data_IF_900609541111
#
_entry.id   IF_900609541111
#
_cell.length_a   1.000
_cell.length_b   1.000
_cell.length_c   1.000
_cell.angle_alpha   90.00
_cell.angle_beta   90.00
_cell.angle_gamma   90.00
#
_symmetry.space_group_name_H-M   'P 1'
#
loop_
_entity.id
_entity.type
_entity.pdbx_description
1 polymer ?
#
# COMPACT_ATOMS: atom_id res chain seq x y z
N UNK A 1 -49.68 -33.46 -9.28
CA UNK A 1 -50.14 -32.85 -8.48
C UNK A 1 -50.33 -31.68 -8.08
N UNK A 2 -50.36 -30.27 -9.28
CA UNK A 2 -51.45 -29.50 -9.05
C UNK A 2 -50.54 -28.50 -8.07
N UNK A 3 -50.14 -27.41 -8.36
CA UNK A 3 -50.80 -26.43 -9.43
C UNK A 3 -50.75 -25.22 -8.77
N UNK A 4 -50.00 -23.93 -9.01
CA UNK A 4 -49.47 -22.71 -8.76
C UNK A 4 -50.86 -21.31 -8.23
N UNK A 5 -50.01 -20.42 -7.81
CA UNK A 5 -50.34 -18.79 -7.62
C UNK A 5 -49.61 -18.15 -7.04
N UNK A 6 -49.73 -16.69 -7.35
CA UNK A 6 -50.06 -16.02 -8.06
C UNK A 6 -49.04 -14.45 -8.05
N UNK A 7 -49.10 -14.40 -9.35
CA UNK A 7 -48.47 -12.16 -9.54
C UNK A 7 -49.49 -11.74 -8.80
N UNK A 8 -48.98 -10.53 -8.25
CA UNK A 8 -49.95 -9.02 -8.06
C UNK A 8 -48.88 -7.93 -8.49
N UNK A 9 -49.12 -7.32 -9.10
CA UNK A 9 -49.48 -5.83 -9.99
C UNK A 9 -48.90 -4.37 -9.49
N UNK A 10 -48.69 -3.45 -10.00
CA UNK A 10 -47.92 -2.55 -9.66
C UNK A 10 -49.21 -1.56 -9.58
N UNK A 11 -49.32 -0.37 -9.52
CA UNK A 11 -49.99 0.91 -10.09
C UNK A 11 -48.54 2.40 -10.22
N UNK A 12 -49.01 2.09 -11.15
CA UNK A 12 -47.84 4.15 -11.75
C UNK A 12 -49.44 5.24 -11.92
N UNK A 13 -49.22 6.12 -11.35
CA UNK A 13 -49.64 7.30 -11.66
C UNK A 13 -48.70 8.56 -12.63
N UNK A 14 -48.50 9.15 -13.59
CA UNK A 14 -49.19 9.76 -14.55
C UNK A 14 -48.87 11.45 -14.57
N UNK A 15 -48.56 11.68 -15.92
CA UNK A 15 -48.42 13.05 -16.25
C UNK A 15 -49.19 14.06 -15.65
N UNK A 16 -48.42 15.49 -15.67
CA UNK A 16 -48.62 16.66 -16.60
C UNK A 16 -47.90 17.51 -17.32
N UNK A 17 -48.20 17.76 -17.85
CA UNK A 17 -47.86 18.58 -19.70
C UNK A 17 -47.99 19.71 -19.50
N UNK A 18 -46.95 20.65 -19.58
CA UNK A 18 -47.69 22.01 -20.06
C UNK A 18 -46.27 22.45 -21.25
N UNK A 19 -47.16 23.32 -22.39
CA UNK A 19 -46.62 23.57 -23.67
C UNK A 19 -45.92 25.08 -23.49
N UNK A 20 -44.58 25.19 -24.33
CA UNK A 20 -45.00 26.48 -25.35
C UNK A 20 -43.62 27.34 -25.47
N UNK A 21 -42.71 27.38 -25.91
CA UNK A 21 -42.25 28.51 -27.40
C UNK A 21 -41.07 28.24 -27.70
N UNK A 22 -40.91 28.57 -28.93
CA UNK A 22 -40.12 28.15 -30.05
C UNK A 22 -39.17 29.80 -29.52
N UNK A 23 -38.36 29.63 -29.40
CA UNK A 23 -37.37 30.53 -30.24
C UNK A 23 -35.89 30.42 -31.00
N UNK A 24 -35.71 30.98 -31.96
CA UNK A 24 -34.60 30.34 -33.02
C UNK A 24 -33.11 31.21 -32.77
N UNK A 25 -32.05 30.45 -32.43
CA UNK A 25 -30.65 31.31 -32.07
C UNK A 25 -29.13 30.32 -32.33
N UNK A 26 -28.71 30.07 -33.81
CA UNK A 26 -27.51 29.90 -34.03
C UNK A 26 -26.22 29.92 -32.62
N UNK A 27 -26.14 29.18 -32.15
CA UNK A 27 -24.64 29.44 -31.66
C UNK A 27 -24.06 27.95 -31.51
N UNK A 28 -22.56 28.14 -32.24
CA UNK A 28 -21.44 27.16 -31.84
C UNK A 28 -21.41 26.09 -30.25
N UNK A 29 -20.68 25.27 -30.26
CA UNK A 29 -20.62 24.28 -29.25
C UNK A 29 -19.52 24.88 -29.11
N UNK A 30 -19.57 24.58 -26.93
CA UNK A 30 -18.20 24.96 -26.31
C UNK A 30 -17.24 24.11 -25.54
N UNK A 31 -16.56 24.04 -25.92
CA UNK A 31 -15.05 23.18 -25.38
C UNK A 31 -15.38 22.82 -24.05
N UNK A 32 -16.09 21.08 -24.04
CA UNK A 32 -16.20 20.58 -22.59
C UNK A 32 -14.98 19.83 -22.07
N UNK A 33 -14.09 20.85 -21.49
CA UNK A 33 -12.75 20.65 -20.27
C UNK A 33 -14.16 19.86 -19.12
N UNK A 34 -13.77 18.50 -18.70
CA UNK A 34 -14.17 18.49 -17.38
C UNK A 34 -13.25 19.06 -16.24
N UNK A 35 -14.22 19.71 -15.87
CA UNK A 35 -14.26 20.85 -14.43
C UNK A 35 -14.26 19.97 -13.04
N UNK A 36 -12.97 19.03 -12.74
CA UNK A 36 -13.42 18.04 -11.51
C UNK A 36 -13.00 19.27 -10.81
N UNK A 37 -14.10 19.89 -10.23
CA UNK A 37 -13.93 21.13 -9.02
C UNK A 37 -14.24 20.25 -7.43
N UNK A 38 -13.01 19.31 -6.92
CA UNK A 38 -12.77 19.28 -5.86
C UNK A 38 -13.27 20.36 -5.50
N UNK A 39 -14.04 20.41 -4.33
CA UNK A 39 -14.52 21.01 -3.11
C UNK A 39 -13.14 20.98 -2.37
N UNK A 40 -12.27 21.50 -2.14
CA UNK A 40 -11.48 21.42 -0.99
C UNK A 40 -11.83 22.28 -0.26
N UNK A 41 -12.37 21.18 0.87
CA UNK A 41 -13.09 22.01 1.94
C UNK A 41 -11.48 21.99 2.77
N UNK A 42 -10.74 23.04 3.02
CA UNK A 42 -9.76 23.47 4.03
C UNK A 42 -10.74 22.62 5.11
N UNK A 43 -8.99 22.11 5.69
CA UNK A 43 -9.23 21.18 6.85
C UNK A 43 -9.30 22.70 8.41
N UNK A 44 -9.77 22.69 9.01
CA UNK A 44 -10.78 23.83 9.93
C UNK A 44 -9.47 23.32 11.00
N UNK A 45 -8.22 24.11 10.68
CA UNK A 45 -7.29 24.24 11.83
C UNK A 45 -7.54 23.92 13.15
N UNK A 46 -7.44 22.99 13.90
CA UNK A 46 -7.74 22.58 15.25
C UNK A 46 -7.13 23.73 16.34
N UNK A 47 -7.49 24.57 16.61
CA UNK A 47 -6.88 25.53 17.42
C UNK A 47 -6.90 24.88 18.62
N UNK A 48 -5.80 25.23 19.37
CA UNK A 48 -5.36 24.80 20.24
C UNK A 48 -6.58 23.82 21.35
N UNK A 49 -6.40 22.64 21.16
CA UNK A 49 -7.36 22.14 22.26
C UNK A 49 -6.34 21.99 22.91
N UNK A 50 -6.79 22.94 23.99
CA UNK A 50 -6.24 22.71 25.83
C UNK A 50 -6.59 21.30 25.61
N UNK A 51 -5.61 19.79 25.65
CA UNK A 51 -5.84 18.83 26.12
C UNK A 51 -7.02 18.65 27.41
N UNK A 52 -7.98 18.38 27.52
CA UNK A 52 -8.98 18.38 28.81
C UNK A 52 -8.21 18.32 30.10
N UNK A 53 -7.17 17.48 30.20
CA UNK A 53 -6.42 16.98 31.37
C UNK A 53 -5.06 18.24 31.62
N UNK A 54 -5.20 19.20 32.36
CA UNK A 54 -3.89 19.87 33.17
C UNK A 54 -4.23 19.44 34.70
N UNK A 55 -3.38 18.97 35.22
CA UNK A 55 -2.72 19.28 36.32
C UNK A 55 -3.42 18.25 37.87
N UNK A 56 -4.22 17.44 37.85
CA UNK A 56 -4.34 16.60 38.38
C UNK A 56 -3.53 15.37 38.82
N UNK A 57 -3.23 14.47 39.94
CA UNK A 57 -2.05 13.64 40.31
C UNK A 57 -2.28 12.41 39.76
N UNK A 58 -3.67 12.06 39.30
CA UNK A 58 -4.24 10.84 38.93
C UNK A 58 -4.31 11.12 37.21
N UNK A 59 -3.67 10.18 36.41
CA UNK A 59 -3.57 10.19 35.40
C UNK A 59 -5.35 9.58 34.91
N UNK A 60 -5.92 10.28 33.93
CA UNK A 60 -7.62 9.55 33.50
C UNK A 60 -7.26 8.04 32.88
N UNK A 61 -7.65 6.77 33.39
CA UNK A 61 -8.36 6.00 32.59
C UNK A 61 -8.99 5.75 31.63
N UNK A 62 -8.49 5.71 30.44
CA UNK A 62 -9.16 6.01 29.28
C UNK A 62 -9.29 3.62 28.76
N UNK A 63 -10.70 4.06 28.32
CA UNK A 63 -10.59 3.03 27.21
C UNK A 63 -9.38 2.77 26.18
N UNK A 64 -9.39 1.24 25.56
CA UNK A 64 -8.94 1.61 24.51
C UNK A 64 -9.30 1.94 23.18
N UNK A 65 -10.66 1.83 23.06
CA UNK A 65 -11.22 3.24 22.30
C UNK A 65 -11.28 4.48 22.29
N UNK A 66 -11.14 5.23 23.04
CA UNK A 66 -10.96 6.16 23.36
C UNK A 66 -9.79 6.63 23.25
N UNK A 67 -8.72 5.94 23.52
CA UNK A 67 -7.21 6.05 23.22
C UNK A 67 -6.90 5.67 21.69
N UNK A 68 -7.55 5.24 21.04
CA UNK A 68 -7.92 5.10 19.81
C UNK A 68 -7.99 6.41 18.77
N UNK A 69 -8.80 6.82 19.38
CA UNK A 69 -9.50 7.77 18.81
C UNK A 69 -9.04 9.16 18.87
N UNK A 70 -8.34 9.04 19.97
CA UNK A 70 -6.79 10.39 20.18
C UNK A 70 -5.94 9.95 19.15
N UNK A 71 -5.49 8.98 18.94
CA UNK A 71 -4.32 8.44 17.83
C UNK A 71 -5.15 8.74 16.32
N UNK A 72 -5.88 8.33 16.20
CA UNK A 72 -6.71 9.12 14.58
C UNK A 72 -7.11 10.22 14.67
N UNK A 73 -7.29 11.11 15.44
CA UNK A 73 -8.12 12.41 15.60
C UNK A 73 -5.92 12.77 14.98
N UNK A 74 -5.32 12.48 15.85
CA UNK A 74 -3.85 13.20 15.49
C UNK A 74 -3.23 12.62 14.16
N UNK A 75 -3.84 11.50 13.72
CA UNK A 75 -3.11 11.21 12.36
C UNK A 75 -4.17 11.54 11.13
N UNK A 76 -4.86 12.42 11.53
CA UNK A 76 -5.82 13.03 10.51
C UNK A 76 -5.42 14.02 10.22
N UNK A 77 -5.19 14.84 11.29
CA UNK A 77 -4.60 16.13 11.20
C UNK A 77 -3.19 16.51 10.30
N UNK A 78 -2.24 15.04 10.18
CA UNK A 78 -1.19 15.20 9.52
C UNK A 78 -1.43 14.11 8.36
N UNK A 79 -2.26 13.92 8.10
CA UNK A 79 -2.82 13.67 6.58
C UNK A 79 -1.27 14.04 5.70
N UNK A 80 -0.35 13.70 4.75
CA UNK A 80 0.76 13.61 4.38
C UNK A 80 0.43 13.85 2.27
N UNK A 81 0.89 14.46 1.87
CA UNK A 81 0.45 14.51 0.44
C UNK A 81 1.17 13.24 -0.10
N UNK A 82 0.49 13.05 -1.57
CA UNK A 82 0.97 11.75 -2.30
C UNK A 82 1.96 12.37 -2.88
N UNK A 83 3.72 11.64 -3.16
CA UNK A 83 4.48 11.61 -4.11
C UNK A 83 4.39 11.50 -5.19
N UNK A 84 4.84 11.99 -6.41
CA UNK A 84 5.08 11.65 -7.40
C UNK A 84 6.58 11.23 -7.96
N UNK A 85 6.81 9.92 -8.07
CA UNK A 85 8.05 9.37 -8.56
C UNK A 85 8.49 9.03 -9.63
N UNK A 86 9.44 8.84 -10.42
CA UNK A 86 10.29 8.51 -11.45
C UNK A 86 10.16 6.82 -11.20
N UNK A 87 9.08 5.67 -12.38
CA UNK A 87 8.76 4.63 -12.37
C UNK A 87 9.79 4.17 -11.63
N UNK A 88 11.05 3.71 -11.85
CA UNK A 88 12.83 3.25 -11.23
C UNK A 88 13.05 3.27 -9.86
N UNK A 89 11.88 4.29 -9.25
CA UNK A 89 12.01 4.71 -8.13
C UNK A 89 11.13 4.35 -6.96
N UNK A 90 9.98 3.81 -7.66
CA UNK A 90 8.97 3.17 -7.51
C UNK A 90 8.67 2.02 -7.12
N UNK A 91 9.81 0.81 -6.76
CA UNK A 91 10.25 -0.43 -6.27
C UNK A 91 10.00 -0.14 -4.51
N UNK A 92 8.73 -1.11 -4.60
CA UNK A 92 8.63 -1.12 -2.37
C UNK A 92 7.49 -0.32 -2.14
N UNK A 93 7.33 1.11 -2.98
CA UNK A 93 5.98 1.83 -2.78
C UNK A 93 4.74 1.26 -3.28
N UNK A 94 3.62 2.18 -2.35
CA UNK A 94 2.27 1.66 -2.10
C UNK A 94 1.92 2.63 -3.52
N UNK A 95 1.02 1.94 -4.39
CA UNK A 95 0.39 3.14 -5.51
C UNK A 95 -0.66 3.70 -4.87
N UNK A 96 -0.81 4.88 -5.21
CA UNK A 96 -1.94 6.14 -4.32
C UNK A 96 -3.02 6.16 -5.52
N UNK A 97 -2.80 6.15 -6.32
CA UNK A 97 -3.78 6.16 -7.20
C UNK A 97 -4.00 5.07 -8.74
N UNK A 98 -5.70 4.78 -9.26
CA UNK A 98 -5.43 3.47 -9.95
C UNK A 98 -4.50 4.32 -11.75
N UNK A 99 -3.86 3.28 -11.96
CA UNK A 99 -3.28 2.98 -13.39
C UNK A 99 -3.64 3.05 -14.52
N UNK A 100 -4.13 3.88 -15.31
CA UNK A 100 -4.85 3.48 -16.61
C UNK A 100 -3.93 3.76 -17.84
N UNK A 101 -3.78 2.77 -18.94
CA UNK A 101 -2.78 2.52 -20.61
C UNK A 101 -3.21 3.97 -20.77
N UNK A 102 -2.07 4.65 -21.16
CA UNK A 102 -1.71 5.86 -21.58
C UNK A 102 -1.97 6.04 -23.51
N UNK A 103 -0.75 4.52 -23.39
CA UNK A 103 -1.09 4.06 -25.20
C UNK A 103 -1.36 2.89 -25.08
N UNK A 104 -2.31 2.35 -26.87
CA UNK A 104 -2.72 1.21 -26.93
C UNK A 104 -1.43 0.05 -26.53
N UNK A 105 -1.81 -1.08 -26.65
CA UNK A 105 -0.37 -1.93 -26.13
C UNK A 105 -0.97 -3.49 -26.94
N UNK A 106 0.05 -3.58 -28.34
CA UNK A 106 1.32 -2.77 -28.30
C UNK A 106 0.42 -1.22 -29.49
N UNK A 107 1.58 -0.33 -29.62
CA UNK A 107 1.28 1.25 -29.83
C UNK A 107 1.27 1.12 -31.44
N UNK A 108 1.58 0.10 -32.08
CA UNK A 108 1.26 0.44 -33.61
C UNK A 108 1.04 -1.21 -33.91
N UNK A 109 0.19 -1.46 -35.09
CA UNK A 109 0.35 -2.29 -35.91
C UNK A 109 1.41 -2.76 -36.58
N UNK A 110 2.17 -4.16 -35.82
CA UNK A 110 3.48 -5.02 -36.20
C UNK A 110 3.68 -6.27 -36.42
N UNK A 111 4.72 -6.86 -36.87
CA UNK A 111 4.37 -8.04 -37.45
C UNK A 111 5.19 -9.20 -36.14
N UNK A 112 4.14 -10.23 -35.78
CA UNK A 112 4.60 -11.12 -34.67
C UNK A 112 5.57 -12.22 -35.29
N UNK A 113 6.25 -12.00 -36.15
CA UNK A 113 6.96 -13.14 -36.87
C UNK A 113 8.38 -12.33 -37.94
N UNK A 114 9.59 -12.71 -37.50
CA UNK A 114 10.35 -13.03 -38.96
C UNK A 114 9.53 -13.19 -40.00
N UNK A 115 9.57 -12.49 -40.78
CA UNK A 115 9.17 -13.04 -42.91
C UNK A 115 9.26 -11.94 -43.50
N UNK A 116 8.24 -11.85 -44.26
CA UNK A 116 8.06 -11.05 -45.45
C UNK A 116 6.44 -10.25 -45.33
N UNK A 117 6.50 -9.09 -45.27
CA UNK A 117 5.07 -8.40 -45.15
C UNK A 117 4.80 -8.60 -47.04
N UNK A 118 3.37 -8.76 -47.34
CA UNK A 118 3.05 -9.08 -48.62
C UNK A 118 1.31 -9.08 -48.37
N UNK A 119 0.50 -8.33 -49.72
CA UNK A 119 -0.70 -8.41 -49.77
C UNK A 119 -1.05 -9.81 -50.17
N UNK A 120 -2.01 -10.78 -49.54
CA UNK A 120 -2.57 -11.88 -49.30
C UNK A 120 -3.49 -11.88 -50.93
N UNK A 121 -3.79 -10.89 -51.67
CA UNK A 121 -3.98 -10.34 -53.32
C UNK A 121 -3.22 -11.71 -53.55
N UNK A 122 -1.68 -11.10 -54.00
CA UNK A 122 -0.53 -11.17 -54.37
C UNK A 122 -0.27 -12.58 -54.42
N UNK A 123 -1.25 -13.22 -53.66
CA UNK A 123 -1.08 -14.57 -53.62
C UNK A 123 -2.20 -15.92 -53.91
N UNK A 124 -2.49 -15.39 -54.63
CA UNK A 124 -3.67 -15.94 -55.15
C UNK A 124 -3.16 -17.17 -56.09
N UNK A 125 -4.42 -18.00 -56.70
CA UNK A 125 -4.18 -19.15 -57.78
C UNK A 125 -3.07 -20.13 -57.03
N UNK A 126 -2.16 -20.80 -57.74
CA UNK A 126 -1.52 -22.30 -57.44
C UNK A 126 -0.27 -21.47 -56.95
N UNK A 127 0.52 -21.65 -55.86
CA UNK A 127 1.83 -21.69 -55.64
C UNK A 127 3.03 -22.49 -56.41
N UNK A 128 4.12 -22.34 -55.85
CA UNK A 128 4.52 -21.27 -55.46
C UNK A 128 4.62 -19.91 -55.81
N UNK A 129 4.87 -18.67 -55.24
CA UNK A 129 4.57 -17.63 -55.51
C UNK A 129 6.19 -16.87 -55.52
N UNK A 130 6.63 -16.17 -56.68
CA UNK A 130 8.13 -15.81 -56.38
C UNK A 130 7.59 -14.08 -56.64
N UNK A 131 8.02 -13.56 -55.30
CA UNK A 131 7.84 -11.74 -55.90
C UNK A 131 9.55 -11.26 -55.28
N UNK A 132 9.49 -10.09 -55.64
CA UNK A 132 10.73 -9.00 -55.94
C UNK A 132 10.63 -8.66 -54.45
N UNK A 133 11.81 -8.49 -53.56
CA UNK A 133 11.98 -7.72 -52.07
C UNK A 133 12.36 -6.34 -52.57
N UNK A 134 11.23 -5.02 -51.96
CA UNK A 134 11.76 -3.89 -52.06
C UNK A 134 12.44 -3.41 -50.63
N UNK A 135 12.84 -4.68 -50.00
CA UNK A 135 13.86 -3.88 -48.96
C UNK A 135 13.58 -4.31 -47.72
N UNK A 136 14.14 -4.11 -47.00
CA UNK A 136 14.03 -4.13 -45.27
C UNK A 136 13.58 -3.45 -44.08
N UNK A 137 12.47 -4.10 -43.17
CA UNK A 137 12.27 -3.44 -42.40
C UNK A 137 12.25 -4.30 -40.75
N UNK A 138 13.25 -3.50 -40.30
CA UNK A 138 13.75 -3.92 -38.76
C UNK A 138 13.02 -3.49 -37.83
N UNK A 139 13.03 -3.78 -37.01
CA UNK A 139 12.41 -3.34 -35.12
C UNK A 139 12.85 -1.90 -35.42
N UNK A 140 11.89 -0.90 -34.91
CA UNK A 140 12.02 0.31 -34.81
C UNK A 140 12.46 1.33 -35.76
N UNK A 141 12.10 0.84 -36.84
CA UNK A 141 11.98 1.26 -38.63
C UNK A 141 10.88 2.13 -38.73
N UNK A 142 11.31 3.52 -38.58
CA UNK A 142 10.39 4.74 -38.40
C UNK A 142 9.83 5.72 -40.20
N UNK A 143 10.68 5.06 -41.23
CA UNK A 143 10.88 5.43 -42.54
C UNK A 143 9.30 5.50 -42.95
N UNK A 144 7.94 4.88 -42.74
CA UNK A 144 6.60 5.01 -43.49
C UNK A 144 6.66 4.37 -44.41
N UNK A 145 7.23 2.89 -44.72
CA UNK A 145 7.36 2.29 -45.80
C UNK A 145 5.95 1.80 -46.49
N UNK A 146 6.01 2.14 -47.67
CA UNK A 146 4.42 1.22 -48.56
C UNK A 146 4.96 0.04 -49.45
N UNK A 147 4.30 -0.51 -49.02
CA UNK A 147 4.43 -2.06 -50.57
C UNK A 147 3.60 -1.78 -51.78
N UNK A 148 4.23 -2.03 -52.25
CA UNK A 148 3.17 -1.99 -53.69
C UNK A 148 2.68 -3.22 -54.03
N UNK A 149 1.71 -3.24 -55.22
CA UNK A 149 1.10 -4.47 -55.69
C UNK A 149 2.67 -5.50 -56.55
N UNK A 150 2.05 -7.02 -55.90
CA UNK A 150 3.67 -7.66 -56.50
C UNK A 150 4.90 -8.27 -55.97
N UNK A 151 4.79 -7.07 -54.47
CA UNK A 151 6.07 -7.03 -54.41
C UNK A 151 6.27 -7.37 -52.82
N UNK A 152 7.46 -7.89 -52.02
CA UNK A 152 7.15 -8.13 -50.36
C UNK A 152 8.30 -7.06 -50.18
N UNK A 153 8.14 -6.93 -48.93
CA UNK A 153 8.94 -6.41 -47.48
C UNK A 153 9.25 -7.37 -46.81
N UNK A 154 10.94 -7.84 -46.78
CA UNK A 154 11.13 -8.45 -45.60
C UNK A 154 10.75 -7.60 -44.17
N UNK A 155 10.88 -8.24 -43.20
CA UNK A 155 10.12 -7.41 -42.10
C UNK A 155 10.90 -8.77 -40.70
N UNK A 156 10.83 -7.57 -39.74
CA UNK A 156 11.26 -8.32 -38.88
C UNK A 156 10.22 -8.61 -37.74
N UNK A 157 9.99 -9.36 -36.32
CA UNK A 157 9.24 -9.32 -35.53
C UNK A 157 9.22 -8.29 -34.56
N UNK A 158 8.17 -7.19 -34.19
CA UNK A 158 7.87 -6.13 -33.62
C UNK A 158 8.08 -4.81 -34.64
N UNK A 159 8.78 -5.44 -35.89
CA UNK A 159 8.57 -4.31 -36.48
C UNK A 159 7.66 -3.66 -37.60
N UNK A 160 7.15 -2.30 -37.36
CA UNK A 160 5.80 -2.04 -38.22
C UNK A 160 5.58 -2.12 -39.50
N UNK A 161 3.90 -2.58 -39.64
CA UNK A 161 3.78 -2.81 -41.09
C UNK A 161 3.55 -2.41 -42.14
N UNK A 162 4.66 -2.27 -43.26
CA UNK A 162 4.58 -1.31 -44.16
C UNK A 162 3.04 -1.10 -44.69
N UNK A 163 2.76 0.32 -45.01
CA UNK A 163 1.46 0.47 -45.73
C UNK A 163 1.25 -0.32 -47.07
N UNK A 164 -0.39 -0.97 -46.62
CA UNK A 164 -0.69 -1.53 -48.51
C UNK A 164 -0.09 -3.21 -48.05
N UNK A 165 0.37 -3.45 -46.99
CA UNK A 165 0.62 -4.87 -46.41
C UNK A 165 -0.58 -5.38 -45.55
N UNK A 166 -1.23 -6.28 -45.85
CA UNK A 166 -1.96 -7.03 -44.39
C UNK A 166 -2.02 -8.65 -44.02
N UNK A 167 -0.91 -8.73 -45.01
CA UNK A 167 -0.37 -10.56 -44.22
C UNK A 167 1.44 -10.64 -44.12
N UNK A 168 1.77 -11.62 -43.27
CA UNK A 168 3.40 -11.63 -43.19
C UNK A 168 3.41 -13.34 -43.15
N UNK A 169 4.11 -13.31 -43.99
CA UNK A 169 4.32 -14.82 -44.40
C UNK A 169 6.01 -15.08 -43.29
N UNK A 170 5.76 -16.08 -42.53
CA UNK A 170 6.71 -16.38 -41.56
C UNK A 170 8.34 -16.64 -42.95
N UNK A 171 9.15 -16.91 -42.51
CA UNK A 171 10.20 -17.03 -42.88
C UNK A 171 10.72 -18.56 -43.43
N UNK A 172 9.72 -19.20 -42.32
CA UNK A 172 10.04 -21.64 -43.00
C UNK A 172 8.96 -21.34 -43.34
N UNK A 173 7.88 -19.98 -44.01
CA UNK A 173 6.97 -20.78 -45.57
C UNK A 173 7.38 -20.34 -46.62
N UNK A 174 9.02 -20.05 -46.84
CA UNK A 174 9.64 -19.30 -48.09
C UNK A 174 10.70 -19.89 -48.56
N UNK A 175 11.39 -19.44 -49.57
CA UNK A 175 12.96 -20.59 -49.58
C UNK A 175 14.13 -19.95 -48.69
N UNK A 176 13.82 -19.15 -48.24
CA UNK A 176 15.07 -18.78 -47.03
C UNK A 176 15.28 -19.52 -45.97
N UNK A 177 16.25 -18.84 -45.21
CA UNK A 177 16.51 -19.88 -44.18
C UNK A 177 16.24 -18.18 -43.02
N UNK A 178 16.23 -18.57 -41.67
CA UNK A 178 16.06 -17.46 -40.58
C UNK A 178 17.86 -16.80 -40.47
N UNK A 179 17.99 -15.33 -40.66
CA UNK A 179 18.84 -15.15 -39.92
C UNK A 179 19.95 -14.50 -41.23
N UNK A 180 19.25 -14.81 -42.31
CA UNK A 180 20.31 -13.78 -43.35
C UNK A 180 20.58 -12.51 -43.54
N UNK A 181 21.78 -12.21 -43.55
CA UNK A 181 22.18 -10.47 -42.96
C UNK A 181 21.98 -9.47 -43.66
N UNK A 182 21.58 -9.98 -45.11
CA UNK A 182 20.70 -8.76 -46.04
C UNK A 182 19.57 -9.22 -46.63
N UNK A 183 18.57 -8.41 -47.08
CA UNK A 183 17.44 -8.60 -47.73
C UNK A 183 17.53 -9.52 -49.17
N UNK A 184 16.87 -10.47 -49.40
CA UNK A 184 17.18 -11.02 -51.28
C UNK A 184 16.66 -10.49 -51.85
N UNK A 185 17.06 -10.91 -53.24
CA UNK A 185 16.21 -9.65 -54.22
C UNK A 185 14.68 -10.08 -54.69
N UNK A 186 14.61 -11.47 -54.07
CA UNK A 186 13.53 -11.98 -54.28
C UNK A 186 13.17 -13.16 -53.62
N UNK A 187 11.78 -12.99 -53.74
CA UNK A 187 11.31 -14.30 -52.36
C UNK A 187 10.30 -15.04 -53.15
N UNK A 188 10.67 -16.44 -52.71
CA UNK A 188 9.59 -17.85 -53.21
C UNK A 188 9.08 -18.09 -52.13
N UNK A 189 7.36 -17.50 -52.15
CA UNK A 189 6.86 -18.30 -50.62
C UNK A 189 5.95 -19.90 -51.12
N UNK A 190 6.04 -20.15 -50.71
CA UNK A 190 5.74 -21.81 -50.62
C UNK A 190 4.69 -22.26 -50.21
N UNK A 191 4.26 -21.58 -48.93
CA UNK A 191 2.58 -21.61 -48.34
C UNK A 191 2.35 -20.06 -47.90
N UNK A 192 0.46 -20.24 -48.59
CA UNK A 192 0.34 -18.61 -48.64
C UNK A 192 -0.61 -18.73 -47.03
N UNK A 193 -0.47 -17.97 -46.10
CA UNK A 193 -1.15 -17.70 -45.02
C UNK A 193 -2.70 -17.40 -45.39
N UNK A 194 -2.92 -17.43 -44.18
CA UNK A 194 -4.52 -16.47 -44.20
C UNK A 194 -4.10 -15.33 -44.23
N UNK A 195 -5.53 -14.50 -45.01
CA UNK A 195 -5.73 -12.98 -44.83
C UNK A 195 -5.38 -12.20 -43.06
N UNK A 196 -4.33 -11.33 -42.77
CA UNK A 196 -4.20 -10.88 -40.97
C UNK A 196 -3.40 -11.69 -40.45
N UNK A 197 -2.64 -13.13 -40.97
CA UNK A 197 -1.92 -14.05 -40.49
C UNK A 197 -0.48 -13.13 -40.12
N UNK A 198 0.22 -13.67 -38.61
CA UNK A 198 1.08 -12.82 -38.20
C UNK A 198 1.22 -11.49 -38.03
N UNK A 199 -0.01 -10.56 -38.32
CA UNK A 199 -0.45 -9.39 -37.60
C UNK A 199 -0.64 -9.34 -36.39
N UNK A 200 0.13 -8.08 -35.78
CA UNK A 200 -0.16 -7.97 -34.38
C UNK A 200 -1.27 -6.30 -34.66
N UNK A 201 -2.17 -6.34 -34.22
CA UNK A 201 -2.89 -5.19 -34.21
C UNK A 201 -2.74 -4.25 -33.41
N UNK A 202 -2.68 -2.97 -33.38
CA UNK A 202 -2.41 -1.64 -32.55
C UNK A 202 -3.98 -2.29 -31.82
N UNK A 203 -3.24 -2.18 -29.89
CA UNK A 203 -4.38 -2.43 -28.82
C UNK A 203 -4.81 -3.55 -29.17
N UNK A 204 -4.41 -4.82 -29.83
CA UNK A 204 -5.38 -6.08 -29.29
C UNK A 204 -4.77 -6.49 -27.92
N UNK A 205 -3.70 -6.56 -27.64
CA UNK A 205 -3.81 -6.99 -26.32
C UNK A 205 -3.97 -5.55 -24.93
N UNK A 206 -4.30 -4.61 -25.29
CA UNK A 206 -4.94 -3.36 -24.26
C UNK A 206 -4.92 -2.15 -24.92
N UNK A 207 -6.18 -1.69 -24.75
CA UNK A 207 -6.75 -0.24 -25.59
C UNK A 207 -6.14 0.65 -24.77
N UNK A 208 -5.82 1.73 -25.11
CA UNK A 208 -5.44 2.83 -24.46
C UNK A 208 -6.88 3.50 -23.61
N UNK A 209 -6.33 3.82 -22.32
CA UNK A 209 -7.38 4.52 -21.23
C UNK A 209 -8.44 2.88 -20.50
N UNK A 210 -7.36 1.76 -20.79
CA UNK A 210 -7.71 0.46 -19.98
C UNK A 210 -7.18 0.54 -18.61
N UNK A 211 -7.71 -0.08 -17.45
CA UNK A 211 -7.25 -0.23 -16.17
C UNK A 211 -5.77 -1.34 -16.30
N UNK A 212 -4.91 -0.94 -15.26
CA UNK A 212 -3.43 -1.62 -15.34
C UNK A 212 -3.38 -2.24 -14.34
N UNK A 213 -3.28 -1.04 -12.85
CA UNK A 213 -3.02 -1.15 -11.53
C UNK A 213 -4.36 -0.72 -10.60
N UNK A 214 -4.58 -1.01 -9.81
CA UNK A 214 -5.30 -0.98 -8.45
C UNK A 214 -4.36 0.18 -7.54
N UNK A 215 -5.13 1.09 -7.43
CA UNK A 215 -4.44 2.07 -6.00
C UNK A 215 -4.28 0.96 -4.55
N UNK A 216 -3.39 1.26 -3.83
CA UNK A 216 -2.89 0.50 -2.72
C UNK A 216 -1.74 -0.77 -3.03
N UNK A 217 -2.04 -1.07 -4.32
CA UNK A 217 -1.12 -2.59 -4.92
C UNK A 217 0.85 -1.93 -4.15
N UNK A 218 1.50 -2.60 -4.02
CA UNK A 218 2.58 -2.37 -3.40
C UNK A 218 3.39 -2.82 -5.05
N UNK A 219 4.17 -2.36 -5.32
CA UNK A 219 4.85 -1.81 -6.83
C UNK A 219 5.96 -2.73 -6.46
N UNK A 220 5.49 -4.18 -7.35
CA UNK A 220 6.94 -4.92 -7.67
C UNK A 220 7.54 -4.41 -9.29
N UNK A 221 8.50 -5.71 -9.44
CA UNK A 221 9.06 -5.32 -11.04
C UNK A 221 8.48 -5.69 -11.96
N UNK A 222 7.18 -6.27 -11.78
CA UNK A 222 6.50 -6.45 -13.07
C UNK A 222 5.15 -5.75 -13.16
N UNK A 223 4.93 -5.02 -11.96
CA UNK A 223 4.19 -3.88 -11.60
C UNK A 223 4.60 -2.21 -12.62
N UNK A 224 5.95 -2.16 -12.38
CA UNK A 224 6.34 -1.24 -12.60
C UNK A 224 6.49 -1.75 -14.15
N UNK A 225 7.25 -2.83 -14.48
CA UNK A 225 7.40 -2.96 -16.33
C UNK A 225 6.01 -3.21 -16.80
N UNK A 226 4.59 -3.32 -16.17
CA UNK A 226 3.47 -2.83 -16.70
C UNK A 226 2.83 -1.30 -17.09
N UNK A 227 3.19 -0.58 -15.88
CA UNK A 227 3.36 0.66 -15.91
C UNK A 227 3.81 1.62 -17.08
N UNK A 228 5.56 1.00 -17.11
CA UNK A 228 6.14 1.27 -18.44
C UNK A 228 5.84 1.17 -19.62
N UNK A 229 5.48 -0.50 -20.20
CA UNK A 229 4.91 -0.32 -21.11
C UNK A 229 3.77 0.23 -21.67
N UNK A 230 3.09 0.96 -21.21
CA UNK A 230 1.73 1.39 -21.16
C UNK A 230 1.86 3.20 -21.31
N UNK A 231 3.21 3.96 -20.92
CA UNK A 231 3.62 4.81 -21.09
C UNK A 231 3.96 5.62 -20.28
N UNK A 232 3.65 5.17 -18.82
CA UNK A 232 4.23 5.88 -17.37
C UNK A 232 5.35 6.02 -17.34
N UNK A 233 6.08 7.25 -17.09
CA UNK A 233 7.50 7.62 -16.76
C UNK A 233 7.53 7.81 -15.11
N UNK A 234 6.11 8.05 -14.25
CA UNK A 234 5.97 8.72 -13.23
C UNK A 234 5.07 7.65 -12.43
N UNK A 235 4.79 7.45 -11.41
CA UNK A 235 3.46 7.21 -10.92
C UNK A 235 3.21 7.82 -9.33
N UNK A 236 1.99 8.19 -8.82
CA UNK A 236 1.79 8.72 -7.68
C UNK A 236 1.74 7.43 -6.74
N UNK A 237 2.73 7.44 -5.55
CA UNK A 237 2.39 6.79 -4.64
C UNK A 237 2.31 7.19 -3.25
N UNK A 238 1.88 6.84 -2.32
CA UNK A 238 1.87 6.85 -1.18
C UNK A 238 2.97 7.19 -0.27
N UNK A 239 3.26 8.39 0.30
CA UNK A 239 4.56 8.94 0.90
C UNK A 239 4.86 7.76 1.79
N UNK A 240 5.85 7.75 2.58
CA UNK A 240 6.62 7.16 3.46
C UNK A 240 6.73 8.53 5.09
N UNK A 241 5.50 8.02 6.07
CA UNK A 241 5.82 9.11 7.36
C UNK A 241 7.16 9.14 7.38
N UNK A 242 8.04 10.11 7.96
CA UNK A 242 9.60 9.83 8.35
C UNK A 242 9.04 10.03 9.82
N UNK A 243 9.83 9.14 10.41
CA UNK A 243 10.11 8.73 11.80
C UNK A 243 11.17 8.83 12.70
N UNK A 244 10.85 9.36 13.72
CA UNK A 244 11.82 9.56 14.62
C UNK A 244 11.50 8.82 15.79
N UNK A 245 12.45 7.56 16.50
CA UNK A 245 12.55 7.32 17.49
C UNK A 245 13.77 7.14 18.42
N UNK A 246 12.51 7.10 19.50
CA UNK A 246 13.57 8.29 21.15
C UNK A 246 13.31 6.83 21.77
N UNK A 247 14.70 6.14 22.21
CA UNK A 247 14.87 4.69 23.26
C UNK A 247 15.70 6.33 24.65
N UNK A 248 14.79 6.29 25.97
CA UNK A 248 15.11 7.24 26.99
C UNK A 248 15.77 5.36 28.00
N UNK A 249 16.59 6.22 29.14
CA UNK A 249 17.17 5.51 30.05
C UNK A 249 18.65 5.26 29.97
N UNK A 250 19.39 5.39 31.23
CA UNK A 250 20.91 5.60 31.06
C UNK A 250 21.00 4.10 31.40
N UNK A 251 20.18 2.81 31.97
CA UNK A 251 20.47 1.89 31.48
C UNK A 251 20.81 1.05 30.06
N UNK A 252 20.56 1.75 29.07
CA UNK A 252 20.54 1.19 27.60
C UNK A 252 22.14 1.37 26.68
N UNK A 253 22.13 0.23 26.72
CA UNK A 253 23.24 0.31 25.48
C UNK A 253 23.05 -0.41 24.13
N UNK A 254 23.85 0.10 23.49
CA UNK A 254 23.65 -0.33 21.98
C UNK A 254 24.01 -1.92 21.99
N UNK A 255 23.01 -2.75 20.72
CA UNK A 255 23.10 -4.10 20.61
C UNK A 255 24.72 -4.32 20.55
N UNK A 256 25.48 -5.74 20.81
CA UNK A 256 26.98 -5.73 20.99
C UNK A 256 27.96 -5.30 22.04
N UNK A 257 27.53 -4.08 22.93
CA UNK A 257 28.05 -3.50 23.55
C UNK A 257 27.95 -4.15 24.64
N UNK A 258 29.40 -4.59 25.87
CA UNK A 258 29.60 -5.16 26.71
C UNK A 258 28.86 -4.64 28.02
N UNK A 259 27.86 -5.35 28.93
CA UNK A 259 26.74 -4.76 29.25
C UNK A 259 27.23 -4.99 30.91
N UNK A 260 27.47 -3.49 31.90
CA UNK A 260 27.71 -3.45 33.39
C UNK A 260 26.33 -4.06 33.86
N UNK A 261 26.21 -4.16 35.57
CA UNK A 261 25.58 -4.23 36.27
C UNK A 261 24.20 -3.38 36.43
N UNK A 262 23.06 -3.47 36.18
CA UNK A 262 21.87 -3.00 35.91
C UNK A 262 22.19 -1.69 33.96
N UNK A 263 22.47 -2.53 33.11
CA UNK A 263 22.44 -2.15 32.21
C UNK A 263 21.27 -3.45 31.02
N UNK A 264 21.33 -2.98 30.27
CA UNK A 264 20.15 -3.68 29.08
C UNK A 264 20.50 -3.16 27.99
N UNK A 265 20.41 -4.25 27.04
CA UNK A 265 20.67 -3.56 25.64
C UNK A 265 19.38 -3.24 25.00
N UNK A 266 19.42 -1.75 24.10
CA UNK A 266 18.31 -1.47 23.68
C UNK A 266 17.74 -2.28 22.36
N UNK A 267 16.62 -2.39 22.58
CA UNK A 267 15.58 -3.77 22.32
C UNK A 267 14.60 -2.82 21.29
N UNK A 268 14.12 -1.92 21.78
CA UNK A 268 13.02 -1.20 21.71
C UNK A 268 13.16 -0.37 20.13
N UNK A 269 14.56 0.63 20.49
CA UNK A 269 15.30 1.29 19.16
C UNK A 269 14.87 0.55 18.15
N UNK A 270 15.60 -1.00 17.85
CA UNK A 270 15.79 -2.02 17.14
C UNK A 270 14.00 -2.39 16.52
N UNK A 271 13.11 -2.98 17.69
CA UNK A 271 11.78 -3.14 17.35
C UNK A 271 10.92 -2.31 16.39
N UNK A 272 11.15 -1.00 17.63
CA UNK A 272 10.36 0.09 16.54
C UNK A 272 10.89 0.66 15.33
N UNK A 273 12.27 0.38 14.75
CA UNK A 273 12.72 0.74 13.31
C UNK A 273 12.16 -0.32 12.53
N UNK A 274 12.11 -1.46 12.31
CA UNK A 274 11.40 -2.78 12.03
C UNK A 274 9.78 -2.30 11.81
N UNK A 275 9.18 -2.23 13.20
CA UNK A 275 7.76 -2.10 12.70
C UNK A 275 7.23 -0.90 11.83
N UNK A 276 7.91 -0.03 12.08
CA UNK A 276 8.17 1.20 11.64
C UNK A 276 7.90 1.04 9.71
N UNK A 277 9.16 0.48 9.24
CA UNK A 277 9.35 -0.08 8.11
C UNK A 277 8.50 -0.94 7.37
N UNK A 278 8.12 -1.62 8.26
CA UNK A 278 6.90 -2.99 7.56
C UNK A 278 5.63 -2.15 7.57
N UNK A 279 5.30 -1.39 8.33
CA UNK A 279 3.90 -0.30 8.42
C UNK A 279 4.11 0.75 7.59
N UNK A 280 4.96 0.81 6.40
CA UNK A 280 5.07 1.58 5.35
C UNK A 280 5.87 2.95 5.51
N UNK A 281 6.18 3.40 6.76
CA UNK A 281 6.92 4.64 7.07
C UNK A 281 8.55 4.23 6.92
N UNK A 282 9.21 4.99 6.98
CA UNK A 282 10.82 5.40 6.86
C UNK A 282 11.17 6.05 8.71
N UNK A 283 12.05 4.79 9.37
CA UNK A 283 13.28 5.64 10.19
C UNK A 283 14.07 6.62 9.96
N UNK A 284 14.04 7.80 10.43
CA UNK A 284 14.88 8.93 9.84
C UNK A 284 16.01 9.08 10.92
N UNK A 285 15.81 9.04 11.85
CA UNK A 285 16.96 9.17 13.20
C UNK A 285 15.89 7.83 14.36
N UNK A 286 17.21 7.27 15.08
CA UNK A 286 16.89 6.60 16.28
C UNK A 286 17.84 7.00 17.71
N UNK A 287 17.28 7.93 18.15
CA UNK A 287 17.53 9.13 18.92
C UNK A 287 17.41 8.02 20.53
N UNK A 288 18.83 8.15 21.39
CA UNK A 288 19.30 7.42 22.75
C UNK A 288 19.46 8.59 23.74
N UNK A 289 18.79 9.03 24.73
CA UNK A 289 19.18 10.30 25.70
C UNK A 289 19.36 9.41 27.41
N UNK A 290 19.85 9.81 27.74
CA UNK A 290 20.03 9.65 29.60
C UNK A 290 18.40 10.04 30.24
N UNK A 291 18.06 10.16 31.20
CA UNK A 291 16.67 10.27 32.07
C UNK A 291 16.83 11.56 32.30
N UNK A 292 17.18 12.67 31.96
CA UNK A 292 17.43 14.21 32.23
C UNK A 292 16.49 15.08 30.80
N UNK A 293 15.16 15.86 31.10
CA UNK A 293 14.74 16.50 30.11
C UNK A 293 15.83 17.16 29.76
N UNK A 294 16.73 17.93 30.10
CA UNK A 294 17.91 18.68 28.95
C UNK A 294 18.28 17.89 27.56
N UNK A 295 18.72 16.72 28.15
CA UNK A 295 19.27 15.88 26.88
C UNK A 295 18.27 15.44 26.19
N UNK A 296 17.12 15.04 26.51
CA UNK A 296 16.05 14.60 25.45
C UNK A 296 15.47 15.63 24.76
N UNK A 297 15.34 16.98 24.90
CA UNK A 297 14.75 18.16 24.46
C UNK A 297 16.55 18.76 23.48
N UNK A 298 17.54 18.33 24.28
CA UNK A 298 18.70 19.02 23.12
C UNK A 298 18.17 17.67 21.95
N UNK A 299 18.89 16.50 22.18
CA UNK A 299 18.25 15.47 21.19
C UNK A 299 17.35 15.54 20.13
N UNK A 300 15.74 16.11 20.20
CA UNK A 300 14.57 16.34 19.85
C UNK A 300 15.31 17.49 18.95
N UNK A 301 15.85 18.90 19.80
CA UNK A 301 16.70 20.16 18.80
C UNK A 301 17.18 19.57 17.64
N UNK A 302 18.28 18.47 17.58
CA UNK A 302 19.26 18.48 16.59
C UNK A 302 18.57 17.31 15.54
N UNK A 303 17.84 16.88 16.25
CA UNK A 303 16.96 15.52 15.08
C UNK A 303 16.40 16.54 13.80
N UNK A 304 16.91 15.08 13.11
CA UNK A 304 16.12 15.58 11.30
C UNK A 304 14.38 15.87 11.62
N UNK A 305 14.19 16.70 10.56
CA UNK A 305 12.48 16.79 10.12
C UNK A 305 11.94 15.54 10.32
N UNK A 306 10.72 14.99 10.43
CA UNK A 306 10.23 14.08 11.16
C UNK A 306 8.22 14.77 10.90
N UNK A 307 7.83 13.52 10.55
CA UNK A 307 6.27 13.44 10.34
C UNK A 307 5.79 12.90 11.73
N UNK A 308 6.72 11.98 12.41
CA UNK A 308 5.82 11.45 13.82
C UNK A 308 6.82 11.29 14.53
N UNK A 309 7.04 11.48 15.74
CA UNK A 309 7.90 11.18 16.99
C UNK A 309 7.59 9.73 17.99
N UNK A 310 8.01 8.83 18.12
CA UNK A 310 7.84 7.78 18.55
C UNK A 310 8.35 7.65 20.17
N UNK A 311 8.56 7.79 21.17
CA UNK A 311 9.07 7.25 22.61
C UNK A 311 8.89 6.07 22.99
N UNK A 312 10.05 5.30 22.92
CA UNK A 312 9.48 4.10 24.17
C UNK A 312 10.49 4.56 25.93
N UNK A 313 9.66 4.05 26.56
CA UNK A 313 10.44 4.64 27.99
C UNK A 313 9.72 5.85 28.34
N UNK A 314 9.85 6.31 30.07
CA UNK A 314 10.21 7.46 30.15
C UNK A 314 8.70 8.03 30.30
N UNK A 315 7.34 7.66 30.44
CA UNK A 315 6.23 7.49 30.73
C UNK A 315 5.49 7.22 31.74
N UNK A 316 5.72 6.31 32.72
CA UNK A 316 5.25 5.80 33.87
C UNK A 316 4.89 6.85 35.04
N UNK A 317 4.27 6.57 35.97
CA UNK A 317 4.26 7.32 37.27
C UNK A 317 5.22 7.29 38.42
N UNK A 318 6.44 6.55 37.73
CA UNK A 318 7.67 6.64 38.58
C UNK A 318 8.40 8.25 38.48
N UNK A 319 9.03 8.37 39.17
CA UNK A 319 10.00 9.55 40.11
C UNK A 319 11.37 10.26 38.68
N UNK A 320 11.41 8.88 37.99
CA UNK A 320 12.37 9.16 36.63
C UNK A 320 11.71 9.46 35.28
N UNK A 321 10.35 9.83 34.87
CA UNK A 321 9.78 9.67 34.05
C UNK A 321 10.43 10.75 32.79
N UNK A 322 11.10 10.74 32.49
CA UNK A 322 11.50 11.93 31.38
C UNK A 322 11.49 12.13 30.40
N UNK A 323 10.43 11.69 29.69
CA UNK A 323 9.42 11.73 28.67
C UNK A 323 8.24 12.42 28.99
N UNK A 324 7.76 12.04 30.41
CA UNK A 324 7.06 12.48 30.96
C UNK A 324 7.00 14.25 31.31
N UNK A 325 8.39 13.91 31.93
CA UNK A 325 8.59 15.06 32.48
C UNK A 325 9.42 16.75 31.36
N UNK A 326 9.50 16.29 30.14
CA UNK A 326 10.01 16.87 29.11
C UNK A 326 9.03 17.45 28.25
N UNK A 327 7.48 16.55 28.11
CA UNK A 327 6.17 16.68 27.15
C UNK A 327 5.54 16.86 28.11
N UNK A 328 5.51 17.19 29.10
CA UNK A 328 4.34 16.75 30.16
C UNK A 328 3.29 18.04 29.83
N UNK A 329 3.21 19.54 28.97
CA UNK A 329 3.08 20.73 28.49
C UNK A 329 2.68 20.92 27.10
N UNK A 330 3.06 19.11 25.90
CA UNK A 330 2.73 19.56 24.52
C UNK A 330 2.06 18.03 24.87
N UNK A 331 2.18 17.10 25.48
CA UNK A 331 1.68 15.84 25.03
C UNK A 331 0.57 15.08 26.81
N UNK A 332 -0.79 14.69 26.12
CA UNK A 332 -1.47 14.60 27.50
C UNK A 332 -1.20 13.03 27.75
N UNK A 333 -0.40 12.77 28.80
CA UNK A 333 -0.30 11.22 29.69
C UNK A 333 -1.71 11.41 30.15
N UNK A 334 -1.84 9.40 29.73
CA UNK A 334 -3.34 9.00 30.62
C UNK A 334 -2.43 7.11 30.88
N UNK A 335 -3.89 6.68 31.37
CA UNK A 335 -3.42 5.00 31.52
C UNK A 335 -4.45 4.68 30.74
N UNK A 336 -4.33 3.45 30.15
CA UNK A 336 -5.33 2.56 29.11
C UNK A 336 -5.61 1.32 29.56
N UNK A 337 -6.68 1.35 29.78
CA UNK A 337 -7.62 0.04 30.30
C UNK A 337 -7.15 -1.06 29.54
N UNK A 338 -5.91 -1.42 29.70
CA UNK A 338 -5.45 -2.67 28.68
C UNK A 338 -4.14 -3.44 29.65
N UNK A 339 -4.05 -4.63 29.00
CA UNK A 339 -2.78 -5.28 29.21
C UNK A 339 -2.43 -6.00 28.36
N UNK A 340 -0.64 -5.90 27.97
CA UNK A 340 0.36 -5.03 28.35
C UNK A 340 -0.01 -4.09 28.02
N UNK A 341 0.66 -2.35 28.36
CA UNK A 341 0.87 -0.93 28.09
C UNK A 341 -0.07 0.11 28.24
N UNK A 342 -0.55 -0.13 29.52
CA UNK A 342 -1.19 0.66 30.40
C UNK A 342 -1.02 2.15 30.47
N UNK A 343 0.55 2.57 30.67
CA UNK A 343 0.80 4.44 30.10
C UNK A 343 1.02 4.30 29.10
N UNK A 344 0.35 5.48 28.38
CA UNK A 344 0.75 6.03 26.99
C UNK A 344 0.34 7.57 27.19
N UNK A 345 1.36 8.08 26.27
CA UNK A 345 0.91 9.74 25.66
C UNK A 345 0.68 10.02 24.56
N UNK A 346 0.46 10.68 23.71
CA UNK A 346 -0.45 11.64 22.50
C UNK A 346 0.16 13.14 22.50
N UNK A 347 0.45 13.47 21.75
CA UNK A 347 0.59 15.07 21.46
C UNK A 347 1.54 15.32 20.20
N UNK A 348 1.76 17.14 20.70
CA UNK A 348 2.79 17.07 19.53
C UNK A 348 4.27 17.95 20.00
N UNK A 349 5.31 17.75 19.83
CA UNK A 349 6.35 18.41 20.24
C UNK A 349 7.17 19.13 19.40
N UNK A 350 7.90 20.11 19.54
CA UNK A 350 9.12 20.53 18.29
C UNK A 350 10.32 19.58 17.94
N UNK A 351 10.38 19.32 17.09
CA UNK A 351 11.40 18.45 16.63
C UNK A 351 12.37 19.26 15.66
N UNK A 352 13.93 19.56 15.24
CA UNK A 352 15.12 19.70 14.73
C UNK A 352 15.24 21.02 14.95
N UNK A 353 15.94 22.21 14.55
CA UNK A 353 16.80 23.61 14.77
C UNK A 353 15.91 24.15 14.27
N UNK A 354 15.01 24.17 13.26
CA UNK A 354 13.66 25.04 13.03
C UNK A 354 12.66 24.97 14.22
N UNK A 355 12.37 23.77 15.33
CA UNK A 355 11.57 24.08 15.94
C UNK A 355 9.84 23.43 15.59
N UNK A 356 9.74 22.61 14.20
CA UNK A 356 8.87 22.27 13.67
C UNK A 356 8.05 21.17 14.47
N UNK A 357 6.77 21.70 14.51
CA UNK A 357 5.94 21.06 15.58
C UNK A 357 5.31 19.53 14.73
N UNK A 358 5.84 18.41 15.72
CA UNK A 358 5.77 17.23 14.65
C UNK A 358 5.02 16.55 16.13
N UNK A 359 3.83 15.52 15.47
CA UNK A 359 3.14 14.88 16.56
C UNK A 359 3.79 13.30 16.89
N UNK A 360 3.62 13.52 18.53
CA UNK A 360 4.29 12.58 19.03
C UNK A 360 2.78 11.33 19.88
N UNK A 361 3.62 9.70 19.63
CA UNK A 361 3.42 9.01 20.49
C UNK A 361 3.94 8.21 21.51
N UNK A 362 4.12 8.62 22.75
CA UNK A 362 5.00 8.19 23.53
C UNK A 362 4.60 6.50 24.17
N UNK A 363 5.27 5.69 24.03
CA UNK A 363 4.96 3.86 24.30
C UNK A 363 5.62 3.48 25.44
N UNK A 364 5.12 2.53 26.08
CA UNK A 364 5.67 2.06 27.37
C UNK A 364 7.38 1.77 27.12
N UNK A 365 7.84 1.51 27.86
CA UNK A 365 9.25 1.40 27.95
C UNK A 365 9.55 -0.73 27.69
N UNK A 366 8.66 -1.00 28.00
CA UNK A 366 8.60 -2.63 27.90
C UNK A 366 8.24 -3.27 26.80
N UNK A 367 9.27 -4.22 25.77
CA UNK A 367 9.01 -4.58 24.68
C UNK A 367 8.25 -5.35 24.40
N UNK A 368 7.30 -5.90 24.75
CA UNK A 368 6.23 -6.39 24.72
C UNK A 368 4.70 -5.30 24.93
N UNK A 369 5.49 -4.54 25.67
CA UNK A 369 4.37 -3.33 25.38
C UNK A 369 4.24 -2.81 24.12
N UNK A 370 5.61 -2.08 24.14
CA UNK A 370 6.16 -1.52 22.56
C UNK A 370 5.44 -2.12 21.43
N UNK A 371 5.71 -3.37 21.47
CA UNK A 371 5.39 -4.18 20.51
C UNK A 371 3.18 -4.32 20.01
N UNK A 372 2.60 -4.52 21.34
CA UNK A 372 1.10 -4.57 21.08
C UNK A 372 0.54 -3.43 20.96
N UNK A 373 1.02 -2.18 21.64
CA UNK A 373 0.88 -0.91 21.42
C UNK A 373 0.87 -0.43 20.15
N UNK A 374 1.78 -0.71 18.98
CA UNK A 374 2.41 -0.37 17.65
C UNK A 374 1.47 -0.82 16.89
N UNK A 375 1.21 -2.43 17.10
CA UNK A 375 0.09 -3.21 16.14
C UNK A 375 -1.33 -2.64 16.28
N UNK A 376 -1.59 -2.35 17.90
CA UNK A 376 -3.33 -1.74 17.81
C UNK A 376 -3.16 -0.37 17.59
N UNK A 377 -2.58 0.53 17.79
CA UNK A 377 -2.48 1.79 17.29
C UNK A 377 -1.46 2.44 16.80
N UNK A 378 -0.63 2.81 16.35
CA UNK A 378 0.82 3.17 15.50
C UNK A 378 0.62 2.98 14.46
N UNK A 379 0.47 1.62 14.06
CA UNK A 379 0.65 1.03 12.61
C UNK A 379 -1.09 1.60 11.96
N UNK A 380 -1.29 2.12 12.55
CA UNK A 380 -2.95 2.46 12.23
C UNK A 380 -2.69 3.58 11.85
N UNK A 381 -2.36 4.91 12.62
CA UNK A 381 -1.59 6.11 12.79
C UNK A 381 -1.01 6.32 11.09
N UNK A 382 0.26 5.42 11.10
CA UNK A 382 0.93 5.29 10.07
C UNK A 382 0.06 5.76 8.61
N UNK A 383 -0.92 3.96 8.40
CA UNK A 383 -1.43 4.35 7.49
C UNK A 383 -2.46 5.09 7.09
N UNK A 384 -3.32 5.79 8.44
CA UNK A 384 -3.93 7.17 8.04
C UNK A 384 -2.68 8.45 7.36
N UNK A 385 -1.76 8.61 8.39
CA UNK A 385 -0.79 9.73 7.70
C UNK A 385 -0.05 9.54 6.64
N UNK A 386 -0.03 8.11 5.80
CA UNK A 386 0.27 8.07 4.59
C UNK A 386 -1.36 8.19 3.62
N UNK A 387 -2.00 8.11 3.91
CA UNK A 387 -3.27 8.21 2.84
C UNK A 387 -4.05 6.97 2.77
N UNK A 388 -3.31 5.82 2.93
CA UNK A 388 -3.74 4.32 2.94
C UNK A 388 -5.13 4.14 3.27
N UNK A 389 -5.77 4.69 4.52
CA UNK A 389 -7.40 4.56 4.81
C UNK A 389 -7.69 6.03 4.88
N UNK A 390 -8.92 5.57 4.43
CA UNK A 390 -9.12 7.06 4.23
C UNK A 390 -10.19 7.31 5.43
N UNK A 391 -10.53 8.96 5.91
CA UNK A 391 -10.82 9.06 7.26
C UNK A 391 -12.23 8.39 7.40
N UNK A 392 -12.88 8.88 5.97
CA UNK A 392 -14.44 8.41 6.23
C UNK A 392 -14.94 6.69 6.40
N UNK A 393 -13.74 5.80 6.36
CA UNK A 393 -13.79 4.02 6.35
C UNK A 393 -13.69 3.99 7.76
N UNK A 394 -13.52 5.14 9.04
CA UNK A 394 -13.24 4.81 10.50
C UNK A 394 -12.38 3.83 11.03
N UNK A 395 -11.14 3.93 10.75
CA UNK A 395 -10.31 3.35 11.27
C UNK A 395 -8.88 2.81 11.11
N UNK A 396 -8.34 3.30 11.80
CA UNK A 396 -6.94 2.35 12.58
C UNK A 396 -7.19 0.64 13.17
N UNK A 397 -8.14 0.33 13.07
CA UNK A 397 -8.98 -0.68 13.77
C UNK A 397 -8.08 -2.02 12.91
N UNK A 398 -7.12 -2.43 13.17
CA UNK A 398 -6.29 -3.87 12.54
C UNK A 398 -7.51 -4.74 12.07
N UNK A 399 -7.90 -5.13 10.99
CA UNK A 399 -8.55 -6.33 10.51
C UNK A 399 -8.53 -7.52 11.40
N UNK A 400 -9.67 -7.73 12.32
CA UNK A 400 -9.19 -9.22 12.84
C UNK A 400 -9.92 -10.48 12.06
N UNK A 401 -9.30 -11.32 12.57
CA UNK A 401 -10.25 -12.53 12.44
C UNK A 401 -10.51 -13.38 13.22
N UNK A 402 -11.54 -14.67 13.42
CA UNK A 402 -11.66 -15.52 14.58
C UNK A 402 -10.73 -16.63 14.41
N UNK A 403 -10.34 -16.66 15.52
CA UNK A 403 -9.38 -18.16 15.79
C UNK A 403 -10.18 -18.78 17.14
N UNK A 404 -9.27 -20.05 17.13
CA UNK A 404 -9.59 -20.94 18.36
C UNK A 404 -8.32 -20.65 19.05
N UNK A 405 -8.73 -20.87 20.51
CA UNK A 405 -7.60 -21.10 21.71
C UNK A 405 -7.02 -22.32 21.81
N UNK A 406 -5.77 -22.73 21.21
CA UNK A 406 -5.77 -24.04 21.34
C UNK A 406 -4.68 -24.70 23.07
N UNK A 407 -5.05 -23.29 24.07
CA UNK A 407 -4.56 -23.96 25.09
C UNK A 407 -5.20 -22.40 26.04
N UNK A 408 -5.88 -22.90 27.42
CA UNK A 408 -6.67 -21.94 27.97
C UNK A 408 -5.22 -20.75 28.95
N UNK A 409 -5.77 -19.76 29.20
CA UNK A 409 -5.20 -18.85 30.25
C UNK A 409 -6.31 -18.00 31.11
N UNK A 410 -5.19 -17.45 31.79
CA UNK A 410 -6.21 -16.85 32.46
C UNK A 410 -5.75 -14.87 31.86
N UNK A 411 -6.65 -14.31 32.38
CA UNK A 411 -6.85 -12.93 31.61
C UNK A 411 -6.59 -11.38 32.59
N UNK A 412 -6.20 -10.86 32.64
CA UNK A 412 -6.25 -9.65 33.45
C UNK A 412 -8.32 -9.18 33.83
N UNK A 413 -8.03 -8.92 34.67
CA UNK A 413 -9.19 -8.56 35.62
C UNK A 413 -9.58 -6.77 35.07
N UNK A 414 -10.82 -6.20 34.17
CA UNK A 414 -11.45 -5.06 33.71
C UNK A 414 -10.19 -4.17 33.09
N UNK A 415 -9.77 -4.92 32.36
CA UNK A 415 -8.82 -5.04 31.11
C UNK A 415 -8.68 -5.69 29.77
N UNK A 416 -9.01 -4.81 28.90
CA UNK A 416 -8.61 -5.68 27.22
C UNK A 416 -6.93 -6.29 27.81
N UNK A 417 -7.09 -7.37 27.07
CA UNK A 417 -5.62 -8.28 27.34
C UNK A 417 -5.00 -7.95 25.60
N UNK A 418 -4.39 -7.72 25.33
CA UNK A 418 -3.49 -7.68 24.18
C UNK A 418 -1.98 -8.95 24.07
N UNK A 419 -2.44 -10.27 23.44
CA UNK A 419 -1.79 -11.18 23.86
C UNK A 419 -0.88 -11.83 22.45
N UNK A 420 0.39 -11.68 22.31
CA UNK A 420 1.18 -12.30 21.16
C UNK A 420 0.74 -13.55 21.11
N UNK A 421 0.20 -14.23 19.80
CA UNK A 421 0.08 -15.18 19.41
C UNK A 421 0.73 -16.05 18.52
N UNK A 422 0.71 -17.34 17.82
CA UNK A 422 1.22 -18.11 16.98
C UNK A 422 0.06 -18.91 16.73
N UNK A 423 -0.28 -19.16 15.27
CA UNK A 423 -0.71 -19.74 14.75
C UNK A 423 0.02 -21.50 14.87
N UNK A 424 -1.25 -22.21 14.52
CA UNK A 424 -0.34 -23.85 15.11
C UNK A 424 -0.81 -24.29 13.78
N UNK A 425 0.20 -25.08 13.16
CA UNK A 425 0.30 -25.31 12.02
C UNK A 425 -0.50 -26.98 11.73
N UNK A 426 -0.85 -26.68 10.43
CA UNK A 426 -1.74 -27.94 9.91
C UNK A 426 -3.12 -28.20 11.04
N UNK A 427 -3.65 -27.60 11.66
CA UNK A 427 -4.84 -27.74 12.39
C UNK A 427 -5.75 -26.60 11.96
N UNK A 428 -6.72 -26.88 10.92
CA UNK A 428 -7.64 -26.19 10.94
C UNK A 428 -9.08 -27.31 11.31
N UNK A 429 -9.85 -26.45 11.83
CA UNK A 429 -11.36 -27.08 12.83
C UNK A 429 -12.49 -27.71 11.25
N UNK A 430 -13.27 -28.46 11.12
CA UNK A 430 -14.06 -28.29 10.35
C UNK A 430 -14.98 -27.61 9.36
N UNK A 431 -14.77 -26.51 10.36
CA UNK A 431 -15.38 -25.67 9.69
C UNK A 431 -14.47 -24.53 9.22
N UNK A 432 -13.16 -24.96 9.20
CA UNK A 432 -12.05 -24.04 8.81
C UNK A 432 -11.12 -22.79 9.95
N UNK A 433 -11.82 -23.12 10.98
CA UNK A 433 -11.22 -21.98 11.97
C UNK A 433 -9.83 -22.34 12.59
N UNK A 434 -8.76 -20.86 12.13
CA UNK A 434 -7.56 -21.23 12.66
C UNK A 434 -7.12 -21.49 14.29
N UNK A 435 -6.59 -22.47 14.72
CA UNK A 435 -5.53 -22.55 16.28
C UNK A 435 -5.18 -21.45 16.34
N UNK A 436 -4.76 -20.82 17.27
CA UNK A 436 -3.86 -19.92 18.31
C UNK A 436 -3.36 -20.17 19.60
N UNK A 437 -2.23 -20.35 20.18
CA UNK A 437 -1.66 -20.55 21.11
C UNK A 437 -0.99 -18.99 21.54
N UNK A 438 -0.35 -18.53 22.87
CA UNK A 438 0.34 -18.23 23.32
C UNK A 438 1.39 -18.51 22.74
N UNK A 439 2.50 -17.25 22.42
CA UNK A 439 4.12 -17.72 22.29
C UNK A 439 4.64 -18.08 23.57
N UNK A 440 3.97 -17.54 24.53
CA UNK A 440 4.65 -17.89 25.45
C UNK A 440 3.87 -18.22 26.55
N UNK A 441 4.28 -19.63 27.48
CA UNK A 441 3.22 -20.04 28.39
C UNK A 441 2.89 -19.10 29.54
N UNK A 442 3.66 -17.90 29.57
CA UNK A 442 3.11 -17.07 30.84
C UNK A 442 2.59 -15.78 30.42
N UNK A 443 2.13 -16.47 29.16
CA UNK A 443 0.92 -15.00 28.30
C UNK A 443 2.03 -13.75 28.07
N UNK A 444 1.27 -12.91 28.76
CA UNK A 444 1.76 -11.29 27.59
C UNK A 444 2.77 -10.69 28.91
N UNK A 445 3.45 -11.33 29.75
CA UNK A 445 4.18 -10.79 30.33
C UNK A 445 5.20 -9.84 29.77
N UNK A 446 5.53 -8.80 30.66
CA UNK A 446 6.46 -7.54 29.61
C UNK A 446 7.65 -7.70 29.58
N UNK A 447 8.31 -8.58 30.44
CA UNK A 447 9.70 -9.69 29.57
C UNK A 447 10.25 -10.74 28.67
N UNK A 448 8.97 -10.78 28.40
CA UNK A 448 8.97 -11.85 27.22
C UNK A 448 9.32 -11.25 25.61
N UNK A 449 10.68 -10.87 25.64
CA UNK A 449 10.92 -10.03 24.20
C UNK A 449 11.32 -11.21 23.48
N UNK A 450 11.82 -11.78 23.83
CA UNK A 450 12.62 -12.79 22.87
C UNK A 450 11.38 -13.79 22.55
N UNK A 451 10.37 -13.68 22.91
CA UNK A 451 9.13 -14.92 22.44
C UNK A 451 8.55 -14.23 21.41
N UNK A 452 8.30 -12.76 20.85
CA UNK A 452 7.67 -12.11 19.90
C UNK A 452 8.50 -12.21 18.45
N UNK A 453 9.36 -12.63 18.19
CA UNK A 453 10.38 -13.63 17.83
C UNK A 453 9.25 -14.47 16.54
N UNK A 454 8.49 -15.06 17.36
CA UNK A 454 7.22 -16.17 16.86
C UNK A 454 5.83 -15.45 17.29
N UNK A 455 5.41 -14.31 17.04
CA UNK A 455 4.50 -13.39 17.37
C UNK A 455 3.84 -13.86 15.57
N UNK A 456 2.96 -14.26 15.44
CA UNK A 456 1.86 -14.16 14.22
C UNK A 456 0.50 -13.29 14.11
N UNK A 457 0.37 -13.79 15.80
CA UNK A 457 -1.23 -12.84 15.27
C UNK A 457 -1.06 -11.93 16.79
N UNK A 458 -1.71 -10.69 17.20
CA UNK A 458 -2.31 -10.33 18.48
C UNK A 458 -3.65 -10.88 18.65
N UNK A 459 -3.94 -11.29 20.14
CA UNK A 459 -5.35 -11.68 20.35
C UNK A 459 -5.62 -10.69 21.39
N UNK A 460 -7.27 -10.54 21.06
CA UNK A 460 -7.82 -8.75 21.66
C UNK A 460 -8.71 -9.73 23.05
N UNK A 461 -8.84 -10.10 23.94
CA UNK A 461 -9.43 -10.41 24.58
C UNK A 461 -10.44 -9.58 25.81
N UNK A 462 -11.76 -9.17 25.44
CA UNK A 462 -12.51 -8.45 26.55
C UNK A 462 -12.01 -8.10 27.90
N UNK A 463 -12.22 -7.24 28.25
CA UNK A 463 -12.31 -6.61 29.96
C UNK A 463 -13.03 -7.63 31.00
N UNK A 464 -14.13 -7.90 30.73
CA UNK A 464 -14.67 -8.91 31.24
C UNK A 464 -14.73 -10.24 30.95
N UNK A 465 -14.13 -10.71 30.38
CA UNK A 465 -13.34 -12.23 30.33
C UNK A 465 -12.20 -12.62 31.44
N UNK A 466 -12.33 -13.44 32.35
CA UNK A 466 -11.84 -13.54 33.48
C UNK A 466 -10.49 -14.84 33.10
N UNK A 467 -11.06 -15.57 31.99
CA UNK A 467 -10.16 -16.80 31.53
C UNK A 467 -10.47 -16.81 30.05
N UNK A 468 -9.66 -17.22 28.96
CA UNK A 468 -9.64 -18.03 28.05
C UNK A 468 -9.82 -19.26 27.99
N UNK A 469 -10.74 -20.26 27.37
CA UNK A 469 -10.90 -21.80 27.79
C UNK A 469 -10.49 -22.19 26.47
N UNK A 470 -9.67 -23.31 26.58
CA UNK A 470 -9.00 -24.59 25.80
C UNK A 470 -10.50 -24.13 24.52
N UNK A 471 -10.49 -24.26 23.38
CA UNK A 471 -11.29 -24.36 22.07
C UNK A 471 -12.37 -22.81 22.19
N UNK A 472 -12.00 -22.00 22.76
CA UNK A 472 -12.66 -21.00 23.04
C UNK A 472 -12.11 -19.76 21.68
N UNK A 473 -13.20 -19.31 20.84
CA UNK A 473 -13.11 -18.69 19.99
C UNK A 473 -13.02 -16.71 20.69
N UNK A 474 -12.01 -16.34 19.76
CA UNK A 474 -11.53 -15.17 20.08
C UNK A 474 -10.80 -14.19 18.89
N UNK A 475 -11.03 -12.73 18.79
CA UNK A 475 -10.39 -12.00 17.79
C UNK A 475 -8.81 -12.20 18.03
N UNK A 476 -8.66 -12.46 16.67
CA UNK A 476 -7.38 -12.03 16.68
C UNK A 476 -6.76 -11.10 15.35
N UNK A 477 -5.79 -10.44 15.56
CA UNK A 477 -5.08 -9.53 14.52
C UNK A 477 -3.88 -10.30 13.78
N UNK A 478 -4.02 -10.67 12.46
CA UNK A 478 -3.08 -11.55 12.09
C UNK A 478 -1.67 -10.22 11.96
N UNK A 479 -0.38 -10.35 12.27
CA UNK A 479 0.60 -9.68 11.77
C UNK A 479 1.03 -9.57 10.35
N UNK A 480 0.97 -8.74 9.47
CA UNK A 480 1.64 -8.57 8.22
C UNK A 480 3.13 -9.65 8.31
N UNK A 481 3.16 -10.82 7.62
CA UNK A 481 4.87 -11.07 7.79
C UNK A 481 5.28 -10.66 6.29
#
# INVERSE_FOLDING_TARGET
MSGPLKRAATPNPAHASCSGREADGHSQPPDQQPHNTMCAHAPTRLAHRTWPYTGDMHDPVLSTAQHRELIEALALSHVLPHDTLPVEECLGRRLAVDVFSLIPLPPFTNSAMDGFAVRREDLEGKGPWTLPVAGDIPAGDTRGNRLERGQAWRIMTGAPIPEGADTIVKVEDTDHAAGIAQAPDTVEIRVAPKRGANVRVAGEALAAGSPVLEAGRILDGTALSAATSVGHGTLTVLPRPRVIVVSTGTELKRAGEALERGQIPDSNGILLRGLVEDAGGQVVAHLRTGDTPAELRAALDEAPEADLALTAGGISAGAFEVVRLTLGTDAGFHHVAQQPGGPQGVGSTQVGAGGRETPVICLPGNPVSVFTTFHMYVAGALAVMSGLVAPEHGGTVPSGIIARARVGWDCPAEKTQFIPLRFVSGEADEAGARWVEPVHPLGSKSHLVASLANAEAIGVVAPDVEAVETGQELAVVPLVG
#
